data_IF_735392601659
#
_entry.id   IF_735392601659
#
_cell.length_a   1.000
_cell.length_b   1.000
_cell.length_c   1.000
_cell.angle_alpha   90.00
_cell.angle_beta   90.00
_cell.angle_gamma   90.00
#
_symmetry.space_group_name_H-M   'P 1'
#
loop_
_entity.id
_entity.type
_entity.pdbx_description
1 polymer ?
#
# COMPACT_ATOMS: atom_id res chain seq x y z
N UNK A 1 13.72 -23.37 -52.19
CA UNK A 1 13.39 -24.33 -50.88
C UNK A 1 14.75 -23.95 -49.62
N UNK A 2 13.80 -23.84 -48.75
CA UNK A 2 14.63 -23.69 -47.41
C UNK A 2 16.18 -22.37 -47.29
N UNK A 3 15.90 -21.23 -46.61
CA UNK A 3 15.45 -21.04 -45.78
C UNK A 3 15.50 -19.74 -44.63
N UNK A 4 14.70 -18.70 -44.31
CA UNK A 4 15.20 -17.53 -43.45
C UNK A 4 15.36 -18.10 -42.05
N UNK A 5 16.07 -17.97 -41.27
CA UNK A 5 16.70 -17.70 -40.34
C UNK A 5 17.16 -16.50 -39.22
N UNK A 6 15.90 -16.01 -38.97
CA UNK A 6 16.07 -14.75 -38.52
C UNK A 6 16.47 -15.19 -36.79
N UNK A 7 17.67 -14.99 -36.33
CA UNK A 7 17.70 -15.18 -34.94
C UNK A 7 17.82 -13.89 -34.46
N UNK A 8 17.19 -12.82 -34.36
CA UNK A 8 18.10 -11.53 -33.73
C UNK A 8 18.52 -11.53 -32.11
N UNK A 9 20.20 -10.52 -32.27
CA UNK A 9 21.08 -10.53 -31.06
C UNK A 9 20.37 -9.98 -30.23
N UNK A 10 19.40 -10.86 -29.13
CA UNK A 10 19.12 -10.57 -28.00
C UNK A 10 20.43 -11.34 -27.07
N UNK A 11 21.71 -10.41 -27.39
CA UNK A 11 23.06 -10.82 -26.70
C UNK A 11 22.33 -10.36 -24.70
N UNK A 12 22.44 -11.18 -23.90
CA UNK A 12 22.57 -10.91 -22.86
C UNK A 12 23.39 -9.95 -22.06
N UNK A 13 22.62 -8.71 -22.34
CA UNK A 13 23.44 -7.68 -21.44
C UNK A 13 23.88 -7.93 -20.28
N UNK A 14 25.02 -7.92 -20.52
CA UNK A 14 25.58 -8.26 -19.17
C UNK A 14 25.35 -7.33 -17.69
N UNK A 15 24.89 -7.79 -16.89
CA UNK A 15 24.35 -7.16 -15.66
C UNK A 15 25.67 -5.87 -15.13
N UNK A 16 26.64 -6.09 -15.65
CA UNK A 16 27.83 -5.84 -15.17
C UNK A 16 28.39 -3.88 -14.89
N UNK A 17 27.78 -3.19 -16.07
CA UNK A 17 27.65 -1.76 -16.18
C UNK A 17 26.31 -1.43 -15.69
N UNK A 18 25.79 -1.35 -14.54
CA UNK A 18 24.46 -0.72 -14.10
C UNK A 18 25.87 0.42 -13.09
N UNK A 19 25.89 1.67 -13.25
CA UNK A 19 26.23 2.45 -12.69
C UNK A 19 25.71 2.01 -11.17
N UNK A 20 26.64 2.27 -10.12
CA UNK A 20 25.88 2.14 -8.65
C UNK A 20 24.80 3.70 -8.54
N UNK A 21 23.77 3.00 -8.91
CA UNK A 21 22.85 4.12 -9.10
C UNK A 21 21.64 3.36 -7.86
N UNK A 22 21.99 3.90 -6.59
CA UNK A 22 22.03 3.57 -4.95
C UNK A 22 20.79 2.83 -5.46
N UNK A 23 21.36 1.18 -5.19
CA UNK A 23 20.04 0.59 -5.00
C UNK A 23 19.30 -0.30 -3.88
N UNK A 24 17.80 0.89 -4.14
CA UNK A 24 16.92 0.95 -3.46
C UNK A 24 16.61 -0.63 -2.70
N UNK A 25 16.97 -0.82 -1.67
CA UNK A 25 17.24 -2.40 -1.30
C UNK A 25 15.70 -2.25 -0.64
N UNK A 26 14.73 -2.94 -0.96
CA UNK A 26 13.22 -3.07 -0.95
C UNK A 26 13.10 -4.08 0.28
N UNK A 27 12.50 -3.87 1.73
CA UNK A 27 12.40 -5.10 2.75
C UNK A 27 11.57 -5.88 2.45
N UNK A 28 10.67 -5.51 1.08
CA UNK A 28 9.31 -6.54 0.62
C UNK A 28 9.60 -7.19 -0.20
N UNK A 29 8.88 -8.35 -0.22
CA UNK A 29 8.88 -9.21 -1.70
C UNK A 29 7.37 -8.42 -2.48
N UNK A 30 8.19 -7.96 -3.20
CA UNK A 30 7.09 -6.97 -4.49
C UNK A 30 5.82 -7.60 -4.91
N UNK A 31 6.18 -9.08 -5.61
CA UNK A 31 5.58 -10.02 -6.14
C UNK A 31 4.07 -10.06 -4.92
N UNK A 32 4.23 -10.74 -3.61
CA UNK A 32 3.64 -11.02 -3.16
C UNK A 32 3.17 -9.78 -2.50
N UNK A 33 3.35 -8.74 -2.46
CA UNK A 33 2.73 -7.64 -1.95
C UNK A 33 1.54 -6.85 -3.43
N UNK A 34 2.46 -6.99 -4.87
CA UNK A 34 1.01 -6.79 -5.66
C UNK A 34 0.25 -7.67 -5.75
N UNK A 35 0.62 -9.03 -5.51
CA UNK A 35 -0.75 -10.05 -5.55
C UNK A 35 -1.99 -9.76 -4.67
N UNK A 36 -1.49 -9.39 -3.19
CA UNK A 36 -2.12 -8.55 -1.85
C UNK A 36 -2.93 -7.84 -2.34
N UNK A 37 -1.99 -6.48 -3.10
CA UNK A 37 -2.84 -5.42 -3.34
C UNK A 37 -3.62 -5.21 -4.36
N UNK A 38 -3.21 -6.61 -5.04
CA UNK A 38 -4.80 -6.82 -5.98
C UNK A 38 -6.22 -7.60 -5.73
N UNK A 39 -5.72 -8.08 -4.74
CA UNK A 39 -7.02 -8.75 -4.00
C UNK A 39 -7.92 -7.92 -3.16
N UNK A 40 -6.89 -6.87 -2.43
CA UNK A 40 -7.57 -6.14 -1.91
C UNK A 40 -8.43 -5.43 -2.50
N UNK A 41 -7.90 -4.68 -4.06
CA UNK A 41 -8.64 -3.98 -5.01
C UNK A 41 -10.04 -4.52 -5.17
N UNK A 42 -10.15 -6.17 -5.81
CA UNK A 42 -11.32 -6.70 -5.97
C UNK A 42 -11.78 -7.08 -4.82
N UNK A 43 -11.55 -7.03 -3.51
CA UNK A 43 -12.51 -7.02 -2.29
C UNK A 43 -13.07 -5.92 -2.65
N UNK A 44 -12.43 -4.80 -2.49
CA UNK A 44 -13.74 -3.76 -2.62
C UNK A 44 -14.43 -3.17 -3.77
N UNK A 45 -13.84 -3.91 -4.65
CA UNK A 45 -14.75 -3.25 -5.77
C UNK A 45 -16.02 -4.81 -5.87
N UNK A 46 -15.79 -5.74 -5.19
CA UNK A 46 -17.35 -6.92 -5.43
C UNK A 46 -17.99 -6.17 -4.23
N UNK A 47 -17.43 -5.32 -3.25
CA UNK A 47 -18.05 -5.24 -1.85
C UNK A 47 -19.41 -3.89 -2.37
N UNK A 48 -20.17 -3.87 -3.16
CA UNK A 48 -21.46 -3.00 -3.53
C UNK A 48 -22.07 -2.32 -1.98
N UNK A 49 -21.66 -2.94 -1.19
CA UNK A 49 -22.74 -1.89 -0.29
C UNK A 49 -21.43 -0.55 0.69
N UNK A 50 -20.69 -0.74 -0.07
CA UNK A 50 -19.37 0.63 -0.26
C UNK A 50 -19.68 2.03 -0.95
N UNK A 51 -20.06 1.60 -2.03
CA UNK A 51 -20.61 2.08 -3.52
C UNK A 51 -21.44 2.61 -3.86
N UNK A 52 -22.45 2.07 -2.87
CA UNK A 52 -24.32 2.08 -3.03
C UNK A 52 -24.60 3.81 -2.68
N UNK A 53 -23.66 3.93 -1.26
CA UNK A 53 -24.51 5.17 -0.32
C UNK A 53 -23.26 6.53 -0.62
N UNK A 54 -23.33 7.49 -0.72
CA UNK A 54 -22.56 8.67 0.37
C UNK A 54 -22.32 8.99 0.97
N UNK A 55 -23.08 8.49 2.09
CA UNK A 55 -23.18 8.18 3.50
C UNK A 55 -22.57 7.01 4.01
N UNK A 56 -22.28 5.79 3.18
CA UNK A 56 -21.36 4.94 3.62
C UNK A 56 -19.70 5.44 3.69
N UNK A 57 -19.56 6.00 2.71
CA UNK A 57 -18.20 6.66 2.22
C UNK A 57 -17.85 7.52 3.54
N UNK A 58 -18.98 8.54 3.50
CA UNK A 58 -18.60 9.72 4.55
C UNK A 58 -18.51 8.92 6.16
N UNK A 59 -19.22 8.29 6.26
CA UNK A 59 -19.02 7.59 8.12
C UNK A 59 -17.83 6.52 7.73
N UNK A 60 -17.13 6.04 6.99
CA UNK A 60 -15.90 5.59 6.64
C UNK A 60 -15.00 6.43 6.88
N UNK A 61 -15.08 7.85 6.40
CA UNK A 61 -13.86 9.15 6.02
C UNK A 61 -14.07 9.24 7.95
N UNK A 62 -14.92 9.64 8.94
CA UNK A 62 -15.08 9.81 9.86
C UNK A 62 -14.22 8.77 10.95
N UNK A 63 -15.02 7.36 10.41
CA UNK A 63 -14.18 6.12 11.46
C UNK A 63 -12.56 6.26 11.13
N UNK A 64 -12.23 6.45 9.99
CA UNK A 64 -10.66 6.66 9.58
C UNK A 64 -10.08 7.57 10.48
N UNK A 65 -10.22 9.01 10.34
CA UNK A 65 -9.91 10.03 10.83
C UNK A 65 -10.16 9.98 12.86
N UNK A 66 -11.16 9.72 13.26
CA UNK A 66 -12.03 9.58 14.69
C UNK A 66 -11.10 8.78 15.60
N UNK A 67 -11.03 7.47 14.79
CA UNK A 67 -11.21 5.99 15.55
C UNK A 67 -9.72 5.67 15.28
N UNK A 68 -9.59 4.96 13.88
CA UNK A 68 -8.46 4.04 13.61
C UNK A 68 -7.19 5.00 13.78
N UNK A 69 -7.26 6.09 13.40
CA UNK A 69 -5.68 6.87 13.51
C UNK A 69 -5.40 6.87 14.55
N UNK A 70 -6.10 7.62 15.62
CA UNK A 70 -6.27 7.18 17.04
C UNK A 70 -5.33 6.44 17.55
N UNK A 71 -6.13 5.56 17.27
CA UNK A 71 -6.06 3.48 17.60
C UNK A 71 -4.91 3.38 17.18
N UNK A 72 -4.13 3.59 15.86
CA UNK A 72 -3.18 2.82 15.61
C UNK A 72 -2.12 3.60 16.08
N UNK A 73 -2.03 5.17 16.21
CA UNK A 73 -1.08 6.08 16.87
C UNK A 73 -0.71 5.15 18.61
N UNK A 74 -2.06 4.81 19.42
CA UNK A 74 -1.53 4.52 20.57
C UNK A 74 -0.87 3.41 20.52
N UNK A 75 -1.07 2.33 19.57
CA UNK A 75 -0.35 0.90 19.43
C UNK A 75 0.23 1.12 19.17
N UNK A 76 0.96 1.87 18.59
CA UNK A 76 2.44 1.87 17.71
C UNK A 76 3.59 2.89 18.86
N UNK A 77 3.00 3.05 20.40
CA UNK A 77 3.92 3.41 21.79
C UNK A 77 4.27 2.05 22.15
N UNK A 78 4.20 1.38 22.23
CA UNK A 78 4.34 0.44 22.72
C UNK A 78 5.50 -0.85 22.49
N UNK A 79 6.15 -1.89 23.21
CA UNK A 79 7.43 -2.55 22.43
C UNK A 79 6.92 -3.24 21.29
N UNK A 80 5.20 -3.80 21.48
CA UNK A 80 5.05 -4.71 20.46
C UNK A 80 3.85 -4.41 19.92
N UNK A 81 3.62 -3.94 18.56
CA UNK A 81 2.84 -4.19 17.64
C UNK A 81 2.08 -4.88 17.74
N UNK A 82 0.44 -4.12 17.93
CA UNK A 82 -0.65 -5.31 18.25
C UNK A 82 -1.11 -5.36 17.18
N UNK A 83 -1.30 -6.20 16.17
CA UNK A 83 -1.88 -6.73 14.93
C UNK A 83 -3.36 -6.71 14.78
N UNK A 84 -3.35 -5.55 14.76
CA UNK A 84 -4.86 -5.27 14.14
C UNK A 84 -5.59 -4.39 12.87
N UNK A 85 -6.13 -5.55 12.35
CA UNK A 85 -7.08 -4.85 11.06
C UNK A 85 -8.21 -4.28 10.83
N UNK A 86 -7.75 -2.87 10.36
CA UNK A 86 -9.33 -2.17 9.95
C UNK A 86 -10.24 -2.97 9.29
N UNK A 87 -11.51 -2.59 9.41
CA UNK A 87 -13.09 -3.08 9.50
C UNK A 87 -12.85 -2.50 7.03
N UNK A 88 -13.12 -2.85 6.34
CA UNK A 88 -12.98 -3.16 5.11
C UNK A 88 -13.03 -1.50 4.82
N UNK A 89 -14.06 -1.10 4.92
CA UNK A 89 -14.21 0.31 4.72
C UNK A 89 -13.07 1.31 4.99
N UNK A 90 -12.77 1.53 6.61
CA UNK A 90 -11.46 2.15 7.32
C UNK A 90 -10.58 2.01 6.68
N UNK A 91 -10.48 0.49 5.98
CA UNK A 91 -9.13 -0.38 5.06
C UNK A 91 -8.92 0.61 4.03
N UNK A 92 -10.12 1.18 3.57
CA UNK A 92 -9.97 1.55 1.61
C UNK A 92 -9.83 3.43 1.48
N UNK A 93 -10.17 3.45 3.07
CA UNK A 93 -10.20 4.74 3.35
C UNK A 93 -9.11 5.16 3.58
N UNK A 94 -8.27 4.67 4.18
CA UNK A 94 -7.13 4.56 4.35
C UNK A 94 -5.68 4.39 3.58
N UNK A 95 -5.96 3.05 2.56
CA UNK A 95 -5.42 2.96 1.53
C UNK A 95 -5.64 4.32 0.50
N UNK A 96 -6.52 4.66 0.20
CA UNK A 96 -6.82 6.15 -0.48
C UNK A 96 -5.91 7.43 0.16
N UNK A 97 -5.78 7.74 1.38
CA UNK A 97 -5.06 8.57 1.81
C UNK A 97 -3.90 8.58 2.26
N UNK A 98 -3.24 7.28 1.67
CA UNK A 98 -2.13 6.77 1.89
C UNK A 98 -1.33 7.37 0.47
N UNK A 99 -2.43 7.55 -0.82
CA UNK A 99 -1.99 7.48 -2.27
C UNK A 99 -1.27 8.62 -2.57
N UNK A 100 -1.09 9.51 -1.48
CA UNK A 100 -0.45 11.17 -1.76
C UNK A 100 0.73 10.97 -0.31
N UNK A 101 2.02 10.30 -0.13
CA UNK A 101 2.45 10.13 0.89
C UNK A 101 3.34 11.61 1.53
N UNK A 102 3.00 12.23 0.47
CA UNK A 102 3.59 14.08 1.17
C UNK A 102 2.66 14.26 2.13
N UNK A 103 1.73 14.47 1.76
CA UNK A 103 0.35 15.00 2.20
C UNK A 103 0.41 13.93 3.57
N UNK A 104 0.23 12.83 3.68
CA UNK A 104 -0.37 11.91 4.40
C UNK A 104 0.76 12.19 5.42
N UNK A 105 2.02 12.31 4.98
CA UNK A 105 2.65 12.58 6.24
C UNK A 105 2.66 14.08 6.44
N UNK A 106 2.42 14.87 5.64
CA UNK A 106 2.51 16.40 7.10
C UNK A 106 0.85 15.96 7.73
N UNK A 107 -0.03 15.13 7.49
CA UNK A 107 -1.11 14.75 8.43
C UNK A 107 -0.89 14.56 9.46
N UNK A 108 0.22 13.47 9.31
CA UNK A 108 0.43 12.69 10.54
C UNK A 108 1.50 13.30 11.81
N UNK A 109 2.20 13.63 10.86
CA UNK A 109 3.20 15.29 11.72
C UNK A 109 2.24 16.09 12.63
N UNK A 110 1.44 16.83 11.77
CA UNK A 110 0.46 17.45 12.07
C UNK A 110 -0.25 17.38 13.73
N UNK A 111 -1.07 16.10 13.45
CA UNK A 111 -1.99 15.51 14.18
C UNK A 111 -1.60 14.34 15.56
N UNK A 112 -0.29 13.69 15.30
CA UNK A 112 0.39 12.83 15.98
C UNK A 112 1.75 12.71 16.32
N UNK A 113 2.32 13.53 15.61
CA UNK A 113 4.06 14.21 15.91
C UNK A 113 4.78 13.35 15.41
N UNK A 114 4.24 12.24 14.72
CA UNK A 114 4.88 11.07 13.97
C UNK A 114 4.12 10.54 12.83
N UNK A 115 5.36 9.68 11.74
CA UNK A 115 4.32 8.89 11.09
C UNK A 115 3.93 7.40 11.48
N UNK A 116 2.37 7.62 10.96
CA UNK A 116 1.58 6.43 11.45
C UNK A 116 1.87 5.34 9.98
N UNK A 117 2.68 4.46 10.48
CA UNK A 117 2.87 3.49 9.23
C UNK A 117 1.78 2.28 9.30
N UNK A 118 1.51 1.69 8.25
CA UNK A 118 0.54 0.97 7.88
C UNK A 118 1.42 -0.13 8.56
N UNK A 119 1.12 -1.00 9.79
CA UNK A 119 1.67 -2.54 10.09
C UNK A 119 1.32 -3.29 9.16
N UNK A 120 2.41 -3.86 8.37
CA UNK A 120 2.21 -4.73 7.12
C UNK A 120 1.40 -5.77 7.06
N UNK A 121 0.04 -4.76 6.36
CA UNK A 121 -0.94 -5.45 6.26
C UNK A 121 -1.42 -5.93 5.08
N UNK A 122 -0.09 -5.34 4.19
CA UNK A 122 0.13 -5.86 2.67
C UNK A 122 1.77 -6.69 2.89
N UNK A 123 1.54 -7.92 4.10
CA UNK A 123 2.16 -8.64 4.03
C UNK A 123 1.25 -10.04 3.70
#
# INVERSE_FOLDING_TARGET
MSGAEISGVLSARSLSDISEVEMVRLSIDLVSAARRNIGFLRLVSESQWLHEKKSTVIEAIRRDDRLWMPLVSNLMVGSTPAMVLPPLDVEWVWFCHTLNPASYRQYCEAIFSKLIGKPAIFL
#
